data_IF_351388486863
#
_entry.id   IF_351388486863
#
_cell.length_a   1.000
_cell.length_b   1.000
_cell.length_c   1.000
_cell.angle_alpha   90.00
_cell.angle_beta   90.00
_cell.angle_gamma   90.00
#
_symmetry.space_group_name_H-M   'P 1'
#
loop_
_entity.id
_entity.type
_entity.pdbx_description
1 polymer ?
#
# COMPACT_ATOMS: atom_id res chain seq x y z
N UNK A 1 -47.72 28.14 25.53
CA UNK A 1 -46.87 27.62 26.42
C UNK A 1 -47.10 26.03 26.01
N UNK A 2 -46.28 25.25 26.70
CA UNK A 2 -46.09 24.03 26.40
C UNK A 2 -44.89 23.66 24.77
N UNK A 3 -44.02 23.83 25.36
CA UNK A 3 -43.53 22.29 25.50
C UNK A 3 -43.24 21.18 24.99
N UNK A 4 -43.23 20.67 24.01
CA UNK A 4 -43.20 19.60 23.21
C UNK A 4 -41.75 19.24 22.65
N UNK A 5 -40.51 19.08 23.65
CA UNK A 5 -39.61 18.68 23.13
C UNK A 5 -39.30 17.18 22.89
N UNK A 6 -40.25 16.63 21.83
CA UNK A 6 -40.05 15.32 21.20
C UNK A 6 -38.56 15.02 21.54
N UNK A 7 -38.14 14.36 22.76
CA UNK A 7 -37.46 12.96 21.86
C UNK A 7 -37.32 12.20 20.88
N UNK A 8 -36.01 12.37 20.63
CA UNK A 8 -34.62 11.78 21.05
C UNK A 8 -34.32 10.80 20.10
N UNK A 9 -33.32 10.54 20.05
CA UNK A 9 -32.16 9.37 19.43
C UNK A 9 -32.38 9.42 17.60
N UNK A 10 -31.95 10.45 16.90
CA UNK A 10 -31.15 10.78 15.83
C UNK A 10 -30.32 9.63 15.99
N UNK A 11 -29.73 7.98 15.90
CA UNK A 11 -28.57 7.28 15.77
C UNK A 11 -28.12 7.76 14.21
N UNK A 12 -26.90 8.24 14.45
CA UNK A 12 -26.10 8.50 13.51
C UNK A 12 -25.11 7.55 13.55
N UNK A 13 -25.45 6.46 12.69
CA UNK A 13 -24.39 5.54 11.96
C UNK A 13 -23.01 6.36 11.49
N UNK A 14 -22.37 6.27 12.20
CA UNK A 14 -21.04 6.77 11.68
C UNK A 14 -20.30 5.56 11.09
N UNK A 15 -20.45 5.65 9.52
CA UNK A 15 -19.24 4.45 9.00
C UNK A 15 -17.78 4.43 9.02
N UNK A 16 -17.33 3.78 9.96
CA UNK A 16 -16.16 3.76 9.57
C UNK A 16 -15.40 3.28 8.53
N UNK A 17 -14.83 4.25 7.72
CA UNK A 17 -13.92 3.60 6.72
C UNK A 17 -13.24 2.74 6.54
N UNK A 18 -13.71 1.26 6.90
CA UNK A 18 -12.21 0.92 6.57
C UNK A 18 -11.38 0.88 5.84
N UNK A 19 -10.19 1.50 5.62
CA UNK A 19 -9.03 1.50 4.83
C UNK A 19 -8.44 -0.12 4.55
N UNK A 20 -9.03 -0.61 2.91
CA UNK A 20 -7.98 -1.82 2.68
C UNK A 20 -6.57 -1.34 2.33
N UNK A 21 -5.75 -1.88 2.82
CA UNK A 21 -4.24 -1.51 2.08
C UNK A 21 -3.98 -2.70 1.53
N UNK A 22 -3.81 -2.44 0.37
CA UNK A 22 -3.17 -3.42 -0.94
C UNK A 22 -2.04 -4.79 0.03
N UNK A 23 -2.75 -5.55 0.01
CA UNK A 23 -1.77 -6.85 0.12
C UNK A 23 -1.35 -7.98 -0.90
N UNK A 24 -0.09 -8.17 -0.67
CA UNK A 24 0.61 -9.10 -1.70
C UNK A 24 0.44 -10.71 -0.40
N UNK A 25 0.92 -12.04 -1.30
CA UNK A 25 1.16 -13.05 -0.47
C UNK A 25 2.51 -13.40 -1.15
N UNK A 26 3.51 -13.68 -0.49
CA UNK A 26 4.73 -14.17 -0.82
C UNK A 26 5.16 -15.81 -0.44
N UNK A 27 4.47 -16.63 -0.93
CA UNK A 27 4.33 -18.03 -0.19
C UNK A 27 3.50 -17.73 1.02
N UNK A 28 3.71 -18.41 2.30
CA UNK A 28 3.29 -18.58 3.00
C UNK A 28 3.37 -17.08 4.24
N UNK A 29 3.66 -16.08 3.71
CA UNK A 29 3.84 -14.38 4.44
C UNK A 29 3.19 -13.60 3.53
N UNK A 30 3.06 -12.41 3.81
CA UNK A 30 1.55 -11.52 3.64
C UNK A 30 2.78 -10.36 3.57
N UNK A 31 2.92 -9.40 2.83
CA UNK A 31 3.47 -8.10 2.73
C UNK A 31 1.69 -7.16 2.53
N UNK A 32 2.10 -5.68 3.17
CA UNK A 32 1.39 -4.61 2.78
C UNK A 32 1.88 -3.59 2.81
N UNK A 33 0.90 -2.39 1.71
CA UNK A 33 1.21 -1.21 2.03
C UNK A 33 1.59 -0.92 3.15
N UNK A 34 2.68 -0.14 2.84
CA UNK A 34 3.07 0.90 4.17
C UNK A 34 4.71 -0.53 4.99
N UNK A 35 4.97 -1.73 4.29
CA UNK A 35 6.08 -2.56 5.23
C UNK A 35 7.22 -1.62 4.25
N UNK A 36 8.24 -2.04 5.17
CA UNK A 36 10.13 -1.64 5.00
C UNK A 36 10.07 -2.74 3.92
N UNK A 37 11.13 -2.07 3.08
CA UNK A 37 11.57 -2.94 1.74
C UNK A 37 12.36 -3.98 2.29
N UNK A 38 13.23 -3.79 3.82
CA UNK A 38 13.66 -4.92 3.79
C UNK A 38 12.77 -6.07 4.70
N UNK A 39 12.01 -5.85 4.87
CA UNK A 39 10.59 -6.41 5.76
C UNK A 39 10.46 -7.22 4.18
N UNK A 40 10.16 -6.41 3.16
CA UNK A 40 9.55 -7.14 1.74
C UNK A 40 10.53 -8.20 1.03
N UNK A 41 11.94 -7.68 1.54
CA UNK A 41 13.21 -8.69 1.42
C UNK A 41 12.92 -9.52 2.09
N UNK A 42 12.79 -9.87 3.08
CA UNK A 42 12.73 -11.18 4.22
C UNK A 42 11.48 -11.78 3.80
N UNK A 43 10.48 -11.14 3.70
CA UNK A 43 9.25 -12.38 3.14
C UNK A 43 9.24 -12.71 1.77
N UNK A 44 9.65 -11.67 0.70
CA UNK A 44 9.08 -12.53 -0.55
C UNK A 44 10.66 -13.24 -1.26
N UNK A 45 12.29 -12.63 -0.24
CA UNK A 45 13.17 -12.92 -1.30
C UNK A 45 13.24 -11.44 -2.56
N UNK A 46 14.68 -11.99 -3.53
CA UNK A 46 15.33 -11.16 -4.03
C UNK A 46 13.77 -10.64 -5.41
N UNK A 47 13.36 -9.29 -5.47
CA UNK A 47 12.98 -9.31 -7.00
C UNK A 47 13.86 -10.13 -8.33
N UNK A 48 12.88 -9.80 -9.21
CA UNK A 48 13.53 -10.18 -10.92
C UNK A 48 14.42 -9.19 -11.19
N UNK A 49 13.38 -7.82 -11.28
CA UNK A 49 14.35 -6.49 -11.18
C UNK A 49 13.86 -5.47 -10.19
N UNK A 50 15.14 -4.54 -10.32
CA UNK A 50 14.67 -3.05 -9.40
C UNK A 50 15.26 -2.15 -10.40
N UNK A 51 14.00 -1.36 -10.58
CA UNK A 51 14.03 -0.13 -11.69
C UNK A 51 14.15 1.01 -10.54
N UNK A 52 15.41 1.94 -10.74
CA UNK A 52 15.29 3.36 -10.23
C UNK A 52 14.53 4.35 -11.06
N UNK A 53 13.74 4.63 -10.29
CA UNK A 53 12.74 5.94 -11.21
C UNK A 53 12.98 7.02 -10.63
N UNK A 54 13.92 7.23 -9.91
CA UNK A 54 14.62 8.81 -9.54
C UNK A 54 14.09 9.20 -7.98
N UNK A 55 13.86 10.55 -7.95
CA UNK A 55 13.56 10.97 -6.52
C UNK A 55 12.23 11.76 -6.65
N UNK A 56 11.50 11.53 -5.30
CA UNK A 56 10.41 12.39 -5.00
C UNK A 56 10.74 13.12 -3.93
N UNK A 57 10.31 14.77 -3.85
CA UNK A 57 10.69 15.81 -2.94
C UNK A 57 9.34 15.20 -1.98
N UNK A 58 10.06 15.34 -0.63
CA UNK A 58 8.60 15.17 0.36
C UNK A 58 7.79 16.48 0.62
N UNK A 59 6.66 16.96 1.06
CA UNK A 59 5.74 17.45 1.24
C UNK A 59 5.74 19.16 1.60
N UNK A 60 7.13 18.63 2.66
CA UNK A 60 7.79 20.05 2.87
C UNK A 60 9.14 20.54 2.16
N UNK A 61 9.12 19.93 1.14
CA UNK A 61 10.17 19.85 0.33
C UNK A 61 11.94 20.05 1.14
N UNK A 62 11.87 19.24 2.08
CA UNK A 62 12.63 19.70 3.09
C UNK A 62 13.97 17.86 2.85
N UNK A 63 13.00 17.15 1.89
CA UNK A 63 13.76 15.51 2.18
C UNK A 63 13.73 15.51 0.45
N UNK A 64 14.76 14.55 -0.26
CA UNK A 64 14.34 13.89 -1.28
C UNK A 64 14.35 12.32 -1.10
N UNK A 65 13.87 11.85 -0.99
CA UNK A 65 14.01 9.93 -1.66
C UNK A 65 13.97 9.42 -2.75
N UNK A 66 14.61 8.19 -2.88
CA UNK A 66 14.53 7.41 -4.02
C UNK A 66 12.78 6.73 -4.11
N UNK A 67 12.93 6.58 -5.45
CA UNK A 67 11.70 6.38 -5.79
C UNK A 67 11.97 4.51 -6.81
N UNK A 68 11.61 3.81 -6.37
CA UNK A 68 12.19 2.45 -6.63
C UNK A 68 10.65 1.47 -7.14
N UNK A 69 11.17 0.64 -8.47
CA UNK A 69 9.79 -0.26 -9.19
C UNK A 69 10.67 -1.52 -8.65
N UNK A 70 10.04 -2.44 -7.99
CA UNK A 70 10.30 -3.70 -8.25
C UNK A 70 9.06 -4.75 -8.73
N UNK A 71 9.89 -5.93 -9.36
CA UNK A 71 8.98 -6.96 -10.05
C UNK A 71 9.44 -8.08 -9.53
N UNK A 72 8.59 -8.82 -9.59
CA UNK A 72 8.04 -10.23 -9.14
C UNK A 72 7.48 -10.96 -10.11
N UNK A 73 7.77 -12.16 -10.29
CA UNK A 73 6.40 -12.92 -11.13
C UNK A 73 8.23 -13.53 -12.51
N UNK A 74 7.38 -13.84 -13.58
CA UNK A 74 5.70 -14.34 -13.52
C UNK A 74 5.51 -15.57 -12.21
N UNK A 75 4.10 -15.57 -11.83
CA UNK A 75 3.79 -16.36 -11.26
C UNK A 75 2.29 -17.12 -11.73
N UNK A 76 2.48 -18.22 -12.36
CA UNK A 76 1.09 -18.23 -13.03
C UNK A 76 0.68 -17.46 -13.59
N UNK A 77 1.71 -16.50 -14.58
CA UNK A 77 1.51 -15.69 -15.90
C UNK A 77 1.24 -14.06 -15.30
N UNK A 78 1.15 -13.88 -14.00
CA UNK A 78 0.81 -12.98 -13.50
C UNK A 78 2.40 -12.14 -12.83
N UNK A 79 2.67 -10.74 -13.22
CA UNK A 79 3.77 -10.21 -12.82
C UNK A 79 3.06 -8.96 -11.61
N UNK A 80 4.16 -8.62 -10.60
CA UNK A 80 3.71 -8.33 -9.06
C UNK A 80 4.83 -6.69 -9.44
N UNK A 81 4.30 -5.39 -9.65
CA UNK A 81 4.84 -4.42 -9.59
C UNK A 81 4.93 -3.50 -8.25
N UNK A 82 5.83 -3.83 -7.43
CA UNK A 82 5.87 -2.68 -6.05
C UNK A 82 6.70 -1.64 -6.02
N UNK A 83 5.90 -0.65 -5.54
CA UNK A 83 6.43 0.60 -5.54
C UNK A 83 7.42 1.14 -4.01
N UNK A 84 8.08 1.17 -4.40
CA UNK A 84 8.84 2.19 -2.94
C UNK A 84 8.97 3.47 -2.91
N UNK A 85 9.07 3.89 -1.84
CA UNK A 85 9.18 5.75 -1.53
C UNK A 85 9.94 5.39 -0.39
N UNK A 86 11.45 6.00 -0.51
CA UNK A 86 12.91 5.59 0.20
C UNK A 86 12.61 4.38 0.68
N UNK A 87 12.27 3.42 1.76
CA UNK A 87 11.72 2.69 1.92
C UNK A 87 11.18 1.97 2.59
N UNK A 88 9.73 2.63 2.03
CA UNK A 88 8.31 2.06 2.03
C UNK A 88 7.81 2.08 0.98
N UNK A 89 6.79 1.03 1.14
CA UNK A 89 6.17 0.32 0.11
C UNK A 89 5.04 0.87 0.24
N UNK A 90 4.95 1.63 -1.02
CA UNK A 90 3.79 2.36 -1.48
C UNK A 90 2.74 2.14 -2.10
N UNK A 91 2.76 1.37 -3.12
CA UNK A 91 1.71 0.32 -3.89
C UNK A 91 2.05 -1.03 -4.68
N UNK A 92 1.28 -1.72 -4.39
CA UNK A 92 1.42 -3.24 -5.10
C UNK A 92 0.23 -2.82 -6.45
N UNK A 93 0.69 -3.43 -7.76
CA UNK A 93 0.20 -3.60 -8.42
C UNK A 93 0.22 -5.12 -9.19
N UNK A 94 -0.73 -6.01 -10.17
CA UNK A 94 -0.58 -7.17 -10.37
C UNK A 94 -1.01 -6.82 -11.99
N UNK A 95 -0.43 -7.34 -13.01
CA UNK A 95 -0.55 -7.91 -14.24
C UNK A 95 -0.46 -8.49 -14.63
N UNK A 96 -1.01 -9.39 -15.95
CA UNK A 96 -0.93 -10.65 -16.60
C UNK A 96 0.35 -10.20 -17.78
N UNK A 97 1.36 -10.84 -17.83
CA UNK A 97 1.81 -10.86 -18.87
C UNK A 97 1.20 -11.36 -20.22
N UNK A 98 1.77 -10.90 -20.95
CA UNK A 98 0.89 -10.97 -22.25
C UNK A 98 1.62 -11.54 -23.49
#
# INVERSE_FOLDING_TARGET
>A
MKRLYWLGLGLLLTTAHASAADTLRCGSQLISVGDRSSEVLQKCGQPVARDDLGYKRSVNRREEYPVEEWTYGPNSGMYQFLRFEGNRLVQINSRRGH
#
